data_IF_457281240498
#
_entry.id   IF_457281240498
#
_cell.length_a   1.000
_cell.length_b   1.000
_cell.length_c   1.000
_cell.angle_alpha   90.00
_cell.angle_beta   90.00
_cell.angle_gamma   90.00
#
_symmetry.space_group_name_H-M   'P 1'
#
loop_
_entity.id
_entity.type
_entity.pdbx_description
1 polymer ?
#
# COMPACT_ATOMS: atom_id res chain seq x y z
N UNK A 1 12.84 -13.86 28.17
CA UNK A 1 12.32 -13.25 27.29
C UNK A 1 12.92 -11.65 27.43
N UNK A 2 13.57 -11.60 26.27
CA UNK A 2 13.39 -9.71 26.71
C UNK A 2 12.68 -8.96 26.05
N UNK A 3 12.15 -7.90 26.10
CA UNK A 3 11.27 -6.81 25.54
C UNK A 3 11.90 -5.96 25.15
N UNK A 4 11.60 -6.03 24.19
CA UNK A 4 11.99 -4.55 22.83
C UNK A 4 11.48 -3.44 23.65
N UNK A 5 12.02 -2.23 24.14
CA UNK A 5 11.57 -1.11 24.60
C UNK A 5 11.38 -0.32 23.05
N UNK A 6 10.55 -0.53 22.20
CA UNK A 6 10.42 0.42 21.03
C UNK A 6 9.69 2.01 21.40
N UNK A 7 10.14 2.96 21.01
CA UNK A 7 9.73 3.75 21.40
C UNK A 7 9.21 4.18 20.31
N UNK A 8 7.73 5.02 20.79
CA UNK A 8 6.57 5.59 18.79
C UNK A 8 7.79 6.08 17.94
N UNK A 9 7.29 5.85 16.99
CA UNK A 9 8.33 6.65 15.55
C UNK A 9 7.92 7.95 15.58
N UNK A 10 6.57 8.44 16.14
CA UNK A 10 6.95 9.72 16.09
C UNK A 10 7.33 10.77 16.94
N UNK A 11 7.90 10.07 17.86
CA UNK A 11 8.48 10.41 19.48
C UNK A 11 10.17 10.76 18.73
N UNK A 12 10.65 9.52 17.97
CA UNK A 12 11.92 9.15 17.16
C UNK A 12 11.87 10.59 16.33
N UNK A 13 11.19 10.52 15.21
CA UNK A 13 11.01 11.51 14.16
C UNK A 13 10.83 12.89 14.75
N UNK A 14 10.36 13.70 15.52
CA UNK A 14 10.24 14.27 16.35
C UNK A 14 11.71 15.14 17.01
N UNK A 15 12.64 14.26 17.24
CA UNK A 15 13.64 14.25 17.47
C UNK A 15 14.67 15.47 16.61
N UNK A 16 15.32 16.21 17.43
CA UNK A 16 15.90 17.60 15.96
C UNK A 16 17.34 16.66 15.69
N UNK A 17 17.76 16.08 16.56
CA UNK A 17 19.48 15.82 16.47
C UNK A 17 19.54 14.30 15.88
N UNK A 18 18.23 13.58 15.32
CA UNK A 18 18.18 12.51 14.34
C UNK A 18 18.93 12.38 13.09
N UNK A 19 20.39 12.26 13.00
CA UNK A 19 21.23 12.05 11.70
C UNK A 19 21.19 10.93 10.92
N UNK A 20 20.43 9.88 11.93
CA UNK A 20 20.41 8.67 11.22
C UNK A 20 18.99 7.94 11.76
N UNK A 21 18.31 7.33 10.94
CA UNK A 21 17.25 6.29 11.21
C UNK A 21 18.33 5.60 11.94
N UNK A 22 17.56 5.12 13.62
CA UNK A 22 17.73 3.72 14.12
C UNK A 22 17.76 2.52 13.66
N UNK A 23 19.04 1.63 13.70
CA UNK A 23 19.20 0.41 13.17
C UNK A 23 17.99 -0.56 13.90
N UNK A 24 17.09 -0.62 14.66
CA UNK A 24 15.92 -1.11 14.67
C UNK A 24 14.74 -0.97 13.89
N UNK A 25 14.84 0.10 12.88
CA UNK A 25 13.53 0.97 12.35
C UNK A 25 14.54 0.41 10.81
N UNK A 26 15.54 0.25 10.61
CA UNK A 26 16.41 -0.28 9.55
C UNK A 26 15.72 -1.77 8.52
N UNK A 27 15.25 -1.43 7.59
CA UNK A 27 14.71 -2.51 6.78
C UNK A 27 15.95 -3.47 7.18
N UNK A 28 15.58 -5.18 7.40
CA UNK A 28 17.20 -6.18 7.43
C UNK A 28 16.73 -6.53 6.09
N UNK A 29 17.61 -6.20 5.16
CA UNK A 29 17.13 -7.32 3.58
C UNK A 29 17.48 -8.42 4.66
N UNK A 30 16.34 -9.20 4.64
CA UNK A 30 17.00 -11.02 4.68
C UNK A 30 16.86 -11.63 3.53
N UNK A 31 16.63 -11.19 2.25
CA UNK A 31 17.22 -11.75 0.93
C UNK A 31 18.25 -10.56 0.33
N UNK A 32 19.71 -11.08 -0.57
CA UNK A 32 20.16 -11.02 -1.04
C UNK A 32 19.77 -10.10 -2.46
N UNK A 33 18.46 -10.36 -2.72
CA UNK A 33 18.02 -10.17 -4.39
C UNK A 33 16.80 -9.20 -4.75
N UNK A 34 16.37 -8.89 -3.42
CA UNK A 34 15.73 -7.40 -3.37
C UNK A 34 16.83 -6.39 -3.59
N UNK A 35 16.93 -6.31 -5.21
CA UNK A 35 17.58 -4.39 -5.25
C UNK A 35 16.10 -3.65 -4.77
N UNK A 36 16.58 -2.86 -4.41
CA UNK A 36 15.85 -1.70 -4.40
C UNK A 36 15.36 -1.30 -5.88
N UNK A 37 13.86 -2.14 -5.79
CA UNK A 37 13.56 -0.80 -7.45
C UNK A 37 13.09 0.66 -7.24
N UNK A 38 14.04 1.30 -7.44
CA UNK A 38 13.80 2.52 -7.94
C UNK A 38 12.15 2.48 -8.71
N UNK A 39 11.49 3.11 -7.59
CA UNK A 39 10.56 3.70 -9.00
C UNK A 39 10.70 4.41 -9.56
N UNK A 40 11.15 4.32 -10.81
CA UNK A 40 11.40 5.23 -11.93
C UNK A 40 10.89 6.54 -11.61
N UNK A 41 11.52 7.71 -11.11
CA UNK A 41 11.02 9.29 -11.05
C UNK A 41 10.87 9.95 -11.75
N UNK A 42 9.18 9.91 -12.02
CA UNK A 42 8.96 10.88 -12.56
C UNK A 42 7.05 10.70 -11.20
N UNK A 43 6.98 11.91 -10.82
CA UNK A 43 6.36 11.78 -9.75
C UNK A 43 4.70 11.93 -9.42
N UNK A 44 4.12 11.54 -10.57
CA UNK A 44 3.04 10.71 -11.52
C UNK A 44 3.47 9.38 -11.75
N UNK A 45 3.32 8.38 -11.67
CA UNK A 45 1.97 7.91 -12.34
C UNK A 45 1.16 7.74 -13.28
N UNK A 46 2.27 8.41 -14.39
CA UNK A 46 1.86 8.28 -15.61
C UNK A 46 1.93 6.97 -16.44
N UNK A 47 3.03 5.93 -15.94
CA UNK A 47 3.30 4.66 -16.59
C UNK A 47 3.01 3.48 -15.75
N UNK A 48 2.47 3.59 -14.80
CA UNK A 48 1.83 2.41 -14.01
C UNK A 48 0.15 2.36 -13.94
N UNK A 49 0.12 1.15 -13.87
CA UNK A 49 -1.51 1.06 -14.19
C UNK A 49 -1.84 1.52 -12.59
N UNK A 50 -3.23 2.26 -12.97
CA UNK A 50 -3.62 3.10 -11.51
C UNK A 50 -4.40 2.44 -10.81
N UNK A 51 -4.83 1.51 -9.24
CA UNK A 51 -5.18 1.27 -8.59
C UNK A 51 -7.27 1.57 -9.29
N UNK A 52 -7.46 0.02 -9.34
CA UNK A 52 -8.55 0.09 -9.65
C UNK A 52 -9.50 1.13 -8.86
N UNK A 53 -10.97 1.65 -9.05
CA UNK A 53 -12.18 2.33 -8.31
C UNK A 53 -13.09 1.27 -8.73
N UNK A 54 -14.29 1.33 -7.93
CA UNK A 54 -15.26 0.24 -7.75
C UNK A 54 -15.89 0.80 -7.01
N UNK A 55 -17.19 1.16 -8.00
CA UNK A 55 -18.13 2.15 -7.33
C UNK A 55 -19.17 1.01 -6.59
N UNK A 56 -19.24 0.83 -5.41
CA UNK A 56 -19.72 0.23 -4.25
C UNK A 56 -21.53 1.15 -4.37
N UNK A 57 -22.00 1.95 -4.61
CA UNK A 57 -23.02 2.35 -4.10
C UNK A 57 -23.92 1.55 -5.40
N UNK A 58 -23.52 0.96 -6.50
CA UNK A 58 -24.15 0.30 -7.24
C UNK A 58 -24.42 -1.26 -6.83
N UNK A 59 -24.29 -1.49 -5.69
CA UNK A 59 -24.41 -3.19 -5.38
C UNK A 59 -25.91 -2.56 -4.86
N UNK A 60 -26.04 -1.68 -4.18
CA UNK A 60 -27.38 -1.11 -3.54
C UNK A 60 -28.66 -0.73 -4.42
N UNK A 61 -28.18 0.47 -4.81
CA UNK A 61 -28.91 1.39 -5.79
C UNK A 61 -28.72 1.45 -6.84
N UNK A 62 -27.87 0.16 -7.35
CA UNK A 62 -27.94 0.41 -9.03
C UNK A 62 -29.27 -0.69 -9.65
N UNK A 63 -29.60 -0.96 -10.75
CA UNK A 63 -30.21 -1.70 -11.41
C UNK A 63 -29.57 -3.04 -11.33
N UNK A 64 -30.59 -3.82 -11.62
CA UNK A 64 -30.14 -5.52 -11.64
C UNK A 64 -28.26 -5.26 -12.52
N UNK A 65 -28.77 -4.78 -13.38
CA UNK A 65 -27.48 -5.35 -15.00
C UNK A 65 -26.04 -4.25 -14.10
N UNK A 66 -26.58 -3.72 -13.76
CA UNK A 66 -25.26 -2.49 -13.02
C UNK A 66 -24.63 -3.13 -11.90
N UNK A 67 -25.92 -3.52 -10.76
CA UNK A 67 -24.92 -4.56 -9.89
C UNK A 67 -24.16 -5.94 -9.97
N UNK A 68 -24.95 -6.51 -11.24
CA UNK A 68 -24.23 -8.02 -11.52
C UNK A 68 -22.68 -7.33 -12.20
N UNK A 69 -22.68 -6.35 -13.23
CA UNK A 69 -21.12 -5.63 -13.64
C UNK A 69 -20.65 -5.46 -12.61
N UNK A 70 -20.78 -4.50 -11.64
CA UNK A 70 -19.85 -4.54 -10.39
C UNK A 70 -19.51 -5.27 -9.14
N UNK A 71 -20.24 -6.20 -9.40
CA UNK A 71 -20.32 -7.94 -8.65
C UNK A 71 -18.83 -9.15 -9.10
N UNK A 72 -19.21 -8.46 -10.64
CA UNK A 72 -18.01 -9.39 -11.40
C UNK A 72 -16.83 -8.20 -11.46
N UNK A 73 -16.64 -7.16 -11.11
CA UNK A 73 -15.62 -6.04 -11.62
C UNK A 73 -14.88 -6.33 -10.16
N UNK A 74 -15.87 -6.29 -8.94
CA UNK A 74 -14.94 -6.96 -7.40
C UNK A 74 -14.67 -7.62 -7.11
N UNK A 75 -14.87 -8.87 -7.95
CA UNK A 75 -14.38 -10.43 -8.34
C UNK A 75 -13.21 -10.47 -8.97
N UNK A 76 -13.25 -9.60 -10.18
CA UNK A 76 -11.67 -9.55 -11.30
C UNK A 76 -10.77 -8.93 -10.48
N UNK A 77 -11.09 -7.62 -9.99
CA UNK A 77 -10.08 -6.82 -9.10
C UNK A 77 -9.88 -7.55 -7.70
N UNK A 78 -10.06 -7.91 -6.88
CA UNK A 78 -9.57 -8.92 -6.12
C UNK A 78 -9.06 -9.96 -6.06
N UNK A 79 -8.89 -11.11 -7.07
CA UNK A 79 -8.13 -11.85 -8.03
C UNK A 79 -6.82 -11.39 -8.61
N UNK A 80 -6.46 -10.33 -9.47
CA UNK A 80 -6.12 -9.54 -10.23
C UNK A 80 -4.61 -8.63 -9.66
N UNK A 81 -5.93 -7.82 -8.34
CA UNK A 81 -4.70 -6.70 -7.67
C UNK A 81 -5.37 -7.53 -5.87
N UNK A 82 -5.96 -8.16 -5.82
CA UNK A 82 -5.92 -7.49 -4.09
C UNK A 82 -6.21 -6.48 -3.45
N UNK A 83 -6.27 -5.44 -4.00
CA UNK A 83 -7.16 -4.13 -3.76
C UNK A 83 -7.17 -2.98 -4.51
N UNK A 84 -8.09 -2.21 -4.09
CA UNK A 84 -9.43 -1.05 -4.87
C UNK A 84 -9.36 -0.16 -4.02
N UNK A 85 -10.32 1.06 -4.66
CA UNK A 85 -10.77 2.27 -3.80
C UNK A 85 -12.08 2.21 -3.96
#
# INVERSE_FOLDING_TARGET
>A
MATLNLPPVITVAGNPNLTHIPPIYAFRNLSATTTDQKVSGNGAGEDQEPIPIIDLSLLTSGTPDQRTAVVLDLGNTCQEWGCFM
#
